data_IF_990780965910
#
_entry.id   IF_990780965910
#
_cell.length_a   1.000
_cell.length_b   1.000
_cell.length_c   1.000
_cell.angle_alpha   90.00
_cell.angle_beta   90.00
_cell.angle_gamma   90.00
#
_symmetry.space_group_name_H-M   'P 1'
#
loop_
_entity.id
_entity.type
_entity.pdbx_description
1 polymer ?
#
# COMPACT_ATOMS: atom_id res chain seq x y z
N UNK A 1 1.15 -2.41 -1.50
CA UNK A 1 0.28 -3.06 -1.90
C UNK A 1 1.21 -4.44 -2.23
N UNK A 2 2.39 -4.16 -2.78
CA UNK A 2 3.01 -5.07 -2.97
C UNK A 2 3.99 -5.47 -2.20
N UNK A 3 4.68 -6.93 -1.77
CA UNK A 3 5.58 -7.39 -0.63
C UNK A 3 7.33 -6.74 -1.22
N UNK A 4 7.26 -7.32 -2.05
CA UNK A 4 8.54 -7.10 -2.68
C UNK A 4 9.02 -5.25 -3.43
N UNK A 5 9.82 -4.65 -2.70
CA UNK A 5 10.31 -3.15 -3.13
C UNK A 5 10.86 -3.62 -4.66
N UNK A 6 11.87 -4.48 -5.38
CA UNK A 6 11.76 -4.36 -6.62
C UNK A 6 10.49 -4.27 -7.13
N UNK A 7 9.44 -4.97 -6.85
CA UNK A 7 8.44 -4.98 -7.85
C UNK A 7 7.29 -3.79 -7.66
N UNK A 8 7.85 -3.26 -6.70
CA UNK A 8 6.92 -1.69 -6.19
C UNK A 8 7.76 -0.89 -6.78
N UNK A 9 9.17 -0.68 -6.91
CA UNK A 9 9.57 0.14 -7.93
C UNK A 9 9.10 0.02 -9.66
N UNK A 10 9.65 -0.98 -9.96
CA UNK A 10 8.67 -1.84 -11.39
C UNK A 10 7.36 -1.14 -11.40
N UNK A 11 6.45 -1.36 -10.72
CA UNK A 11 5.18 -0.75 -10.85
C UNK A 11 4.95 1.01 -11.00
N UNK A 12 6.41 1.56 -9.90
CA UNK A 12 5.96 2.89 -10.19
C UNK A 12 7.14 3.52 -10.83
N UNK A 13 7.71 3.00 -11.57
CA UNK A 13 8.08 3.28 -12.94
C UNK A 13 7.21 3.17 -14.01
N UNK A 14 6.98 1.58 -14.39
CA UNK A 14 6.12 1.79 -15.50
C UNK A 14 4.64 2.55 -15.27
N UNK A 15 4.20 2.75 -14.02
CA UNK A 15 3.29 4.09 -13.79
C UNK A 15 3.52 5.35 -13.90
N UNK A 16 4.64 5.89 -14.01
CA UNK A 16 5.20 7.47 -14.96
C UNK A 16 5.15 7.16 -15.91
N UNK A 17 6.23 6.04 -16.60
CA UNK A 17 5.91 5.98 -18.17
C UNK A 17 5.05 6.36 -18.73
N UNK A 18 3.75 5.53 -17.52
CA UNK A 18 2.25 5.26 -18.38
C UNK A 18 1.80 7.33 -18.07
N UNK A 19 2.57 7.74 -17.07
CA UNK A 19 2.03 9.32 -17.76
C UNK A 19 2.50 9.69 -18.52
N UNK A 20 3.88 9.91 -18.96
CA UNK A 20 4.21 10.41 -19.98
C UNK A 20 3.92 9.78 -21.29
N UNK A 21 3.48 8.94 -21.51
CA UNK A 21 2.60 8.43 -22.84
C UNK A 21 1.15 9.21 -22.84
N UNK A 22 0.69 9.78 -22.01
CA UNK A 22 -0.42 9.71 -21.46
C UNK A 22 -1.21 11.45 -22.38
N UNK A 23 -1.79 11.10 -23.30
CA UNK A 23 -2.25 12.65 -23.92
C UNK A 23 -3.08 13.12 -23.39
N UNK A 24 -3.71 12.89 -22.02
CA UNK A 24 -4.60 13.18 -21.05
C UNK A 24 -4.50 14.58 -20.63
N UNK A 25 -5.11 15.35 -20.64
CA UNK A 25 -5.42 16.74 -19.85
C UNK A 25 -5.74 16.18 -18.24
N UNK A 26 -4.98 16.71 -17.37
CA UNK A 26 -5.57 16.86 -15.82
C UNK A 26 -6.23 18.63 -15.33
N UNK A 27 -7.83 18.31 -14.79
CA UNK A 27 -8.22 19.46 -14.64
C UNK A 27 -7.46 20.01 -13.19
N UNK A 28 -6.59 18.83 -12.75
CA UNK A 28 -6.28 19.50 -11.35
C UNK A 28 -5.54 18.51 -10.75
N UNK A 29 -4.29 18.81 -9.88
CA UNK A 29 -3.72 17.92 -8.92
C UNK A 29 -4.00 17.07 -8.39
N UNK A 30 -5.37 16.80 -8.11
CA UNK A 30 -6.14 15.68 -6.92
C UNK A 30 -6.34 14.70 -8.26
N UNK A 31 -7.13 14.95 -9.94
CA UNK A 31 -7.34 14.26 -10.80
C UNK A 31 -6.00 13.55 -11.18
N UNK A 32 -4.73 13.97 -11.49
CA UNK A 32 -3.38 13.47 -11.94
C UNK A 32 -3.28 12.38 -10.53
N UNK A 33 -3.00 12.89 -9.36
CA UNK A 33 -3.62 11.95 -8.20
C UNK A 33 -3.87 10.41 -8.25
N UNK A 34 -5.34 11.12 -7.95
CA UNK A 34 -6.32 9.58 -8.33
C UNK A 34 -5.70 8.73 -9.89
N UNK A 35 -5.46 9.57 -11.01
CA UNK A 35 -5.21 8.33 -11.85
C UNK A 35 -4.14 7.57 -11.78
N UNK A 36 -3.04 8.52 -11.34
CA UNK A 36 -2.29 7.89 -10.49
C UNK A 36 -1.69 6.80 -9.85
N UNK A 37 -3.13 6.64 -9.14
CA UNK A 37 -2.86 5.62 -8.01
C UNK A 37 -3.95 4.38 -8.81
N UNK A 38 -4.75 4.68 -9.76
CA UNK A 38 -5.77 3.80 -10.29
C UNK A 38 -4.97 3.18 -11.25
N UNK A 39 -3.92 3.51 -11.88
CA UNK A 39 -2.92 3.03 -12.80
C UNK A 39 -1.85 2.26 -12.38
N UNK A 40 -1.21 2.99 -11.05
CA UNK A 40 -0.14 2.04 -10.31
C UNK A 40 -0.93 0.65 -9.57
N UNK A 41 -2.27 1.02 -8.78
CA UNK A 41 -3.29 -0.16 -8.49
C UNK A 41 -3.88 -1.42 -9.54
N UNK A 42 -4.13 -0.83 -10.78
CA UNK A 42 -3.99 -1.96 -11.89
C UNK A 42 -2.83 -2.32 -11.67
N UNK A 43 -1.84 -2.03 -12.06
CA UNK A 43 -0.21 -2.61 -12.26
C UNK A 43 0.13 -3.12 -11.29
N UNK A 44 -0.56 -3.30 -9.51
CA UNK A 44 -0.01 -4.07 -8.90
C UNK A 44 -0.76 -5.28 -8.72
N UNK A 45 -2.50 -5.60 -9.27
CA UNK A 45 -3.50 -6.15 -8.82
C UNK A 45 -2.46 -7.00 -10.55
N UNK A 46 -2.09 -6.79 -11.68
CA UNK A 46 -1.73 -7.44 -12.47
C UNK A 46 -0.49 -8.41 -11.79
N UNK A 47 0.38 -8.03 -11.34
CA UNK A 47 1.53 -8.51 -10.39
C UNK A 47 1.36 -9.44 -9.55
N UNK A 48 0.05 -9.02 -8.92
CA UNK A 48 -0.45 -9.90 -7.85
C UNK A 48 -0.72 -11.32 -8.48
N UNK A 49 -1.68 -10.89 -9.61
CA UNK A 49 -2.30 -11.99 -10.40
C UNK A 49 -1.00 -12.89 -10.97
N UNK A 50 -0.42 -12.21 -11.52
CA UNK A 50 0.90 -13.41 -12.15
C UNK A 50 1.60 -13.91 -11.12
N UNK A 51 1.75 -13.82 -9.96
CA UNK A 51 2.69 -14.14 -8.97
C UNK A 51 1.25 -15.43 -8.17
N UNK A 52 -0.06 -15.17 -8.15
CA UNK A 52 -0.52 -16.19 -8.09
C UNK A 52 -0.50 -17.64 -9.04
N UNK A 53 -0.32 -17.21 -10.33
CA UNK A 53 -0.62 -18.36 -11.07
C UNK A 53 0.70 -19.07 -11.40
N UNK A 54 2.42 -18.67 -11.11
CA UNK A 54 3.50 -18.49 -11.13
C UNK A 54 3.77 -18.37 -9.44
N UNK A 55 3.57 -19.32 -8.65
CA UNK A 55 4.38 -19.60 -7.91
C UNK A 55 5.72 -19.83 -7.09
N UNK A 56 5.80 -20.05 -8.35
CA UNK A 56 7.57 -20.43 -8.31
C UNK A 56 8.47 -19.44 -8.22
N UNK A 57 8.11 -18.05 -8.65
CA UNK A 57 9.11 -16.72 -8.49
C UNK A 57 8.97 -15.99 -7.32
N UNK A 58 8.48 -16.57 -6.38
CA UNK A 58 8.53 -16.18 -4.48
C UNK A 58 10.22 -16.41 -4.46
N UNK A 59 11.00 -16.32 -4.76
CA UNK A 59 12.60 -15.69 -4.16
C UNK A 59 12.44 -14.87 -3.76
N UNK A 60 12.47 -14.69 -2.14
CA UNK A 60 12.44 -14.11 -1.25
C UNK A 60 13.80 -13.04 -1.01
N UNK A 61 13.52 -12.31 -1.89
CA UNK A 61 14.53 -10.66 -1.46
C UNK A 61 13.88 -10.41 -0.33
N UNK A 62 14.31 -11.02 1.05
CA UNK A 62 14.74 -10.01 2.02
C UNK A 62 15.83 -9.30 1.92
N UNK A 63 15.48 -8.21 0.95
CA UNK A 63 16.10 -7.08 1.11
C UNK A 63 15.93 -6.09 2.39
N UNK A 64 16.65 -6.57 3.62
CA UNK A 64 16.58 -5.35 4.34
C UNK A 64 17.49 -4.35 4.07
N UNK A 65 16.87 -3.17 4.33
CA UNK A 65 17.97 -2.36 4.46
C UNK A 65 18.14 -0.90 3.03
N UNK A 66 16.45 0.17 3.42
CA UNK A 66 17.43 1.09 3.31
C UNK A 66 17.47 2.00 4.70
N UNK A 67 18.30 1.16 5.18
CA UNK A 67 18.92 1.86 6.24
C UNK A 67 20.02 2.77 6.23
N UNK A 68 19.84 3.76 6.26
CA UNK A 68 21.13 4.88 5.99
C UNK A 68 20.51 6.49 5.35
N UNK A 69 19.83 6.85 5.97
CA UNK A 69 20.24 8.15 6.41
C UNK A 69 19.05 9.05 6.78
N UNK A 70 19.55 9.22 8.35
CA UNK A 70 19.34 10.28 9.39
C UNK A 70 18.98 9.64 10.68
N UNK A 71 20.43 9.92 11.30
CA UNK A 71 20.52 10.54 12.61
C UNK A 71 20.32 12.00 12.31
N UNK A 72 19.33 12.15 13.43
CA UNK A 72 19.65 13.09 14.13
C UNK A 72 17.81 14.16 14.46
N UNK A 73 16.74 13.04 14.88
CA UNK A 73 15.87 14.11 15.73
C UNK A 73 15.47 13.00 16.79
N UNK A 74 16.21 13.05 18.39
CA UNK A 74 15.48 13.21 19.33
C UNK A 74 13.97 11.76 19.57
N UNK A 75 14.87 11.48 21.00
CA UNK A 75 13.94 10.53 21.31
C UNK A 75 12.41 10.35 21.39
N UNK A 76 11.73 11.18 21.14
CA UNK A 76 10.14 11.42 21.10
C UNK A 76 9.78 10.74 19.84
N UNK A 77 10.33 11.75 19.14
CA UNK A 77 10.08 10.91 17.21
C UNK A 77 10.49 9.06 17.05
N UNK A 78 11.28 8.80 18.10
CA UNK A 78 11.84 6.93 18.66
C UNK A 78 10.81 6.32 18.87
N UNK A 79 9.93 6.43 19.58
CA UNK A 79 8.75 5.91 20.42
C UNK A 79 8.03 5.89 19.56
N UNK A 80 7.24 7.30 18.89
CA UNK A 80 6.20 7.18 17.71
C UNK A 80 6.71 6.78 16.36
N UNK A 81 7.64 6.46 15.60
CA UNK A 81 8.54 5.83 15.12
C UNK A 81 8.62 4.67 15.16
N UNK A 82 8.74 3.66 16.32
CA UNK A 82 8.61 1.88 16.70
C UNK A 82 7.48 1.54 16.60
N UNK A 83 5.96 2.30 17.21
CA UNK A 83 5.22 1.77 17.36
C UNK A 83 4.26 1.74 15.74
N UNK A 84 4.78 2.89 15.29
CA UNK A 84 4.55 3.26 13.52
C UNK A 84 5.11 1.94 13.08
N UNK A 85 6.43 1.67 13.37
CA UNK A 85 6.95 0.07 12.45
C UNK A 85 6.47 -0.95 12.70
N UNK A 86 5.98 -1.19 13.46
CA UNK A 86 5.64 -2.44 14.09
C UNK A 86 3.81 -2.32 14.00
N UNK A 87 3.12 -1.30 13.79
CA UNK A 87 1.70 -0.95 13.09
C UNK A 87 1.67 -1.72 11.58
N UNK A 88 2.55 -0.95 10.92
CA UNK A 88 3.09 -1.33 9.24
C UNK A 88 3.33 -3.00 8.84
N UNK A 89 4.20 -3.52 9.95
CA UNK A 89 4.15 -5.18 9.88
C UNK A 89 2.82 -5.74 9.81
N UNK A 90 2.11 -5.46 10.83
CA UNK A 90 0.93 -5.84 10.78
C UNK A 90 0.08 -5.45 10.06
N UNK A 91 -0.06 -4.90 9.16
CA UNK A 91 -0.76 -4.10 7.73
C UNK A 91 -0.21 -4.98 6.51
N UNK A 92 1.37 -5.65 6.58
CA UNK A 92 1.61 -6.02 5.56
C UNK A 92 0.96 -7.11 5.83
N UNK A 93 1.25 -7.93 6.86
CA UNK A 93 0.35 -9.75 7.02
C UNK A 93 -1.27 -9.47 6.85
N UNK A 94 -1.86 -8.34 6.38
CA UNK A 94 -3.33 -8.08 6.12
C UNK A 94 -2.99 -9.03 4.73
N UNK A 95 -4.52 -9.50 4.48
CA UNK A 95 -4.99 -10.28 2.89
C UNK A 95 -4.48 -9.03 2.07
N UNK A 96 -4.56 -9.08 0.49
CA UNK A 96 -4.22 -7.79 -0.24
C UNK A 96 -5.01 -7.13 -0.33
N UNK A 97 -6.16 -7.41 -0.60
CA UNK A 97 -7.65 -6.92 -0.72
C UNK A 97 -7.80 -6.04 0.54
N UNK A 98 -7.65 -6.18 1.61
CA UNK A 98 -7.38 -5.39 3.10
C UNK A 98 -6.38 -4.24 2.94
N UNK A 99 -5.10 -5.10 2.68
CA UNK A 99 -3.82 -3.84 2.48
C UNK A 99 -3.91 -3.10 1.56
N UNK A 100 -4.54 -2.94 0.74
CA UNK A 100 -4.66 -2.38 -0.12
C UNK A 100 -5.55 -1.09 0.13
N UNK A 101 -6.55 -1.09 0.84
CA UNK A 101 -7.50 0.29 1.25
C UNK A 101 -6.79 0.55 2.49
N UNK A 102 -6.16 0.03 2.82
CA UNK A 102 -5.65 0.41 4.70
C UNK A 102 -4.53 1.66 3.64
N UNK A 103 -3.55 1.23 3.11
CA UNK A 103 -2.90 1.88 2.31
C UNK A 103 -3.22 3.19 1.37
N UNK A 104 -4.17 2.62 0.76
CA UNK A 104 -5.07 3.83 0.22
C UNK A 104 -5.66 4.75 1.25
N UNK A 105 -5.92 4.61 2.22
CA UNK A 105 -6.64 5.52 3.46
C UNK A 105 -6.10 6.35 3.86
N UNK A 106 -4.65 5.65 4.58
CA UNK A 106 -3.93 6.09 4.97
C UNK A 106 -2.74 6.26 5.08
N UNK A 107 -1.90 5.60 4.20
CA UNK A 107 -0.96 6.20 3.57
C UNK A 107 -0.74 7.32 2.66
N UNK A 108 -1.91 7.21 1.89
CA UNK A 108 -2.54 8.32 0.18
C UNK A 108 -3.29 9.04 0.61
N UNK A 109 -3.98 9.15 1.77
CA UNK A 109 -4.68 9.91 2.35
C UNK A 109 -6.01 10.15 1.64
N UNK A 110 -6.64 9.28 0.84
CA UNK A 110 -7.92 9.27 -0.26
C UNK A 110 -9.03 8.88 0.98
N UNK A 111 -10.03 9.75 0.22
CA UNK A 111 -11.14 8.83 0.79
C UNK A 111 -12.09 7.74 0.27
N UNK A 112 -13.16 7.58 0.83
CA UNK A 112 -13.82 6.09 0.48
C UNK A 112 -14.58 6.14 -1.14
N UNK A 113 -14.89 7.44 -1.05
CA UNK A 113 -15.42 7.26 -2.76
C UNK A 113 -14.24 7.27 -3.83
N UNK A 114 -13.13 7.74 -3.89
CA UNK A 114 -11.83 7.85 -4.36
C UNK A 114 -11.10 6.22 -4.82
N UNK A 115 -11.40 5.97 -3.24
CA UNK A 115 -10.37 4.42 -3.11
C UNK A 115 -11.49 3.26 -3.93
N UNK A 116 -12.80 3.74 -3.86
CA UNK A 116 -13.42 2.72 -4.77
C UNK A 116 -13.36 2.57 -6.09
N UNK A 117 -13.16 4.36 -6.52
CA UNK A 117 -12.74 4.24 -7.73
C UNK A 117 -11.44 3.79 -8.31
N UNK A 118 -10.28 4.31 -7.77
CA UNK A 118 -8.82 3.31 -7.85
C UNK A 118 -8.95 2.41 -8.08
N UNK A 119 -9.89 1.55 -7.03
CA UNK A 119 -10.10 0.03 -6.93
C UNK A 119 -10.82 -1.09 -7.95
N UNK A 120 -11.66 -0.01 -8.19
CA UNK A 120 -12.91 -0.41 -9.39
C UNK A 120 -13.90 -1.31 -8.32
N UNK A 121 -14.25 -0.96 -7.17
CA UNK A 121 -15.14 -1.44 -6.30
C UNK A 121 -16.26 -0.64 -5.60
N UNK A 122 -17.20 -1.15 -4.87
CA UNK A 122 -18.13 0.63 -4.40
C UNK A 122 -17.91 0.67 -3.18
N UNK A 123 -17.77 1.59 -2.90
CA UNK A 123 -17.95 2.23 -1.40
C UNK A 123 -18.16 1.82 -0.22
N UNK A 124 -19.48 0.85 -0.50
CA UNK A 124 -20.11 0.13 0.55
C UNK A 124 -18.62 -0.77 0.73
N UNK A 125 -18.25 -1.85 -0.42
CA UNK A 125 -17.34 -2.49 -0.06
C UNK A 125 -15.84 -1.77 0.51
N UNK A 126 -15.66 -0.61 -0.09
CA UNK A 126 -14.12 0.45 0.70
C UNK A 126 -14.85 0.20 2.16
N UNK A 127 -15.73 0.02 2.50
CA UNK A 127 -15.86 0.22 4.25
C UNK A 127 -15.96 -1.08 4.90
N UNK A 128 -16.19 -1.83 4.42
CA UNK A 128 -16.77 -3.56 4.59
C UNK A 128 -15.36 -3.94 4.93
N UNK A 129 -14.29 -3.67 3.73
CA UNK A 129 -13.05 -3.77 3.87
C UNK A 129 -11.82 -3.63 4.88
N UNK A 130 -12.61 -1.66 5.39
CA UNK A 130 -11.41 -1.13 5.94
C UNK A 130 -12.08 -1.44 7.71
N UNK A 131 -13.25 -1.88 7.79
CA UNK A 131 -13.75 -2.40 8.96
C UNK A 131 -12.91 -3.97 9.16
N UNK A 132 -13.52 -4.72 8.48
CA UNK A 132 -12.43 -5.95 8.50
C UNK A 132 -10.72 -6.19 8.85
N UNK A 133 -10.60 -4.89 7.98
CA UNK A 133 -8.89 -4.82 8.52
C UNK A 133 -8.67 -4.17 10.04
N UNK A 134 -9.42 -3.35 10.09
CA UNK A 134 -9.36 -2.87 11.66
C UNK A 134 -9.61 -4.06 12.80
N UNK A 135 -10.30 -4.43 12.48
CA UNK A 135 -10.26 -5.62 13.19
C UNK A 135 -9.18 -6.97 13.05
N UNK A 136 -8.75 -6.91 12.35
CA UNK A 136 -7.98 -8.01 11.99
C UNK A 136 -6.25 -7.49 12.95
N UNK A 137 -6.27 -5.87 12.23
CA UNK A 137 -5.12 -5.46 12.98
C UNK A 137 -5.22 -5.35 14.59
N UNK A 138 -6.44 -5.04 15.10
CA UNK A 138 -6.75 -4.73 16.78
C UNK A 138 -6.24 -5.98 16.94
N UNK A 139 -7.12 -7.43 16.50
CA UNK A 139 -6.85 -8.90 17.29
C UNK A 139 -5.42 -9.20 16.95
N UNK A 140 -4.72 -8.29 16.36
CA UNK A 140 -3.03 -8.86 16.49
C UNK A 140 -2.13 -8.43 17.18
N UNK A 141 -2.46 -6.75 17.43
CA UNK A 141 -1.95 -6.05 18.33
C UNK A 141 -2.17 -6.44 19.68
N UNK A 142 -3.18 -7.07 19.81
CA UNK A 142 -3.53 -7.48 21.40
C UNK A 142 -3.00 -8.44 21.82
N UNK A 143 -2.97 -9.41 20.69
CA UNK A 143 -1.82 -10.77 20.75
C UNK A 143 -0.55 -10.24 21.02
N UNK A 144 -0.16 -9.55 20.31
CA UNK A 144 1.62 -9.17 20.68
C UNK A 144 1.79 -8.13 21.93
N UNK A 145 0.58 -7.52 22.38
CA UNK A 145 0.66 -7.08 23.69
C UNK A 145 0.58 -8.14 25.55
N UNK A 146 -0.11 -8.80 24.67
CA UNK A 146 -0.30 -10.27 25.65
C UNK A 146 1.06 -11.00 25.86
N UNK A 147 1.85 -10.62 24.83
CA UNK A 147 2.69 -11.81 25.07
C UNK A 147 4.07 -11.34 25.42
#
# INVERSE_FOLDING_TARGET
>A
MLRSSALADDVTQESFIAFCQCEHEFGSEEHLKNWLLKVAANKCRNVLKHQARHPYVALSDNTASVEQALETKAIEERQVASKSKVLWKHVEALPDKLRAVVYLRYAADIGGHQIASVLGISETAVYTRLHRARALLKGSLEKEASE
#
